data_IF_276359996640
#
_entry.id   IF_276359996640
#
_cell.length_a   1.000
_cell.length_b   1.000
_cell.length_c   1.000
_cell.angle_alpha   90.00
_cell.angle_beta   90.00
_cell.angle_gamma   90.00
#
_symmetry.space_group_name_H-M   'P 1'
#
loop_
_entity.id
_entity.type
_entity.pdbx_description
1 polymer ?
#
# COMPACT_ATOMS: atom_id res chain seq x y z
N UNK A 1 4.65 -23.87 -30.01
CA UNK A 1 4.64 -22.51 -30.48
C UNK A 1 4.26 -22.26 -28.96
N UNK A 2 5.47 -21.85 -27.88
CA UNK A 2 5.28 -22.07 -26.65
C UNK A 2 6.09 -21.19 -25.91
N UNK A 3 6.20 -20.27 -26.57
CA UNK A 3 7.26 -18.98 -26.09
C UNK A 3 6.76 -18.03 -24.68
N UNK A 4 5.42 -17.45 -25.71
CA UNK A 4 4.39 -16.24 -25.68
C UNK A 4 3.94 -16.75 -24.09
N UNK A 5 3.49 -18.12 -24.09
CA UNK A 5 2.49 -18.26 -23.09
C UNK A 5 3.06 -18.42 -21.69
N UNK A 6 4.41 -19.22 -21.82
CA UNK A 6 5.62 -19.35 -20.90
C UNK A 6 5.90 -17.94 -20.54
N UNK A 7 6.09 -17.10 -20.79
CA UNK A 7 6.37 -15.60 -20.52
C UNK A 7 5.07 -14.83 -19.75
N UNK A 8 4.34 -15.42 -20.42
CA UNK A 8 3.10 -14.26 -20.05
C UNK A 8 3.07 -15.21 -18.47
N UNK A 9 2.76 -16.29 -18.25
CA UNK A 9 2.87 -17.28 -17.11
C UNK A 9 3.70 -17.31 -15.98
N UNK A 10 5.32 -16.83 -16.88
CA UNK A 10 6.12 -16.25 -16.05
C UNK A 10 6.16 -14.52 -15.73
N UNK A 11 5.19 -13.93 -16.43
CA UNK A 11 5.27 -12.68 -15.57
C UNK A 11 4.30 -12.29 -14.93
N UNK A 12 2.67 -13.44 -14.87
CA UNK A 12 1.91 -13.22 -14.13
C UNK A 12 2.42 -14.29 -12.63
N UNK A 13 2.98 -14.82 -12.50
CA UNK A 13 4.15 -15.88 -11.27
C UNK A 13 5.23 -14.43 -10.54
N UNK A 14 6.12 -13.17 -11.46
CA UNK A 14 6.27 -12.45 -10.44
C UNK A 14 5.27 -11.16 -10.19
N UNK A 15 4.24 -11.42 -11.12
CA UNK A 15 2.98 -10.37 -10.26
C UNK A 15 2.64 -11.11 -9.28
N UNK A 16 2.24 -12.61 -9.35
CA UNK A 16 1.94 -12.98 -8.23
C UNK A 16 2.49 -13.39 -7.28
N UNK A 17 3.85 -13.01 -7.30
CA UNK A 17 5.38 -13.21 -6.12
C UNK A 17 5.61 -11.73 -5.69
N UNK A 18 4.62 -10.70 -6.29
CA UNK A 18 4.36 -9.65 -5.66
C UNK A 18 3.36 -9.13 -5.15
N UNK A 19 3.45 -9.55 -3.47
CA UNK A 19 2.20 -9.36 -2.95
C UNK A 19 1.34 -7.56 -2.96
N UNK A 20 0.68 -7.71 -3.60
CA UNK A 20 -0.13 -6.45 -4.00
C UNK A 20 -1.02 -6.49 -2.90
N UNK A 21 -1.52 -5.66 -2.10
CA UNK A 21 -2.50 -5.26 -1.23
C UNK A 21 -3.43 -4.70 -1.94
N UNK A 22 -4.84 -5.24 -1.36
CA UNK A 22 -6.28 -4.74 -2.04
C UNK A 22 -6.32 -3.29 -2.23
N UNK A 23 -6.79 -2.39 -2.82
CA UNK A 23 -7.42 -0.84 -3.00
C UNK A 23 -7.83 -0.71 -1.68
N UNK A 24 -7.35 0.24 -0.76
CA UNK A 24 -8.07 0.81 0.22
C UNK A 24 -8.39 2.31 0.26
N UNK A 25 -9.74 2.66 0.32
CA UNK A 25 -10.88 3.90 -0.04
C UNK A 25 -11.34 3.98 0.86
N UNK A 26 -10.86 3.87 2.30
CA UNK A 26 -11.11 4.40 3.59
C UNK A 26 -12.29 3.66 4.55
N UNK A 27 -13.01 3.23 3.79
CA UNK A 27 -14.28 2.55 4.60
C UNK A 27 -14.32 1.19 4.33
N UNK A 28 -14.16 0.37 3.06
CA UNK A 28 -14.71 -0.73 2.90
C UNK A 28 -13.86 -2.13 3.44
N UNK A 29 -12.81 -1.26 4.28
CA UNK A 29 -11.70 -2.33 4.84
C UNK A 29 -11.34 -2.01 6.49
N UNK A 30 -11.37 -1.96 7.62
CA UNK A 30 -10.68 -1.73 8.87
C UNK A 30 -9.17 -1.11 8.52
N UNK A 31 -9.10 0.15 8.89
CA UNK A 31 -7.70 0.76 8.45
C UNK A 31 -6.52 -0.02 9.20
N UNK A 32 -6.90 -0.62 10.70
CA UNK A 32 -5.99 -1.60 10.94
C UNK A 32 -5.33 -2.59 10.69
N UNK A 33 -6.58 -3.64 9.86
CA UNK A 33 -6.03 -4.57 9.07
C UNK A 33 -6.02 -4.05 7.44
N UNK A 34 -6.19 -2.96 6.76
CA UNK A 34 -5.41 -2.95 5.93
C UNK A 34 -4.12 -2.51 5.98
N UNK A 35 -3.60 -2.14 7.03
CA UNK A 35 -1.98 -1.45 7.36
C UNK A 35 -1.45 -3.10 7.87
N UNK A 36 -1.94 -3.57 8.04
CA UNK A 36 -1.33 -5.09 8.33
C UNK A 36 -0.85 -5.89 6.86
N UNK A 37 -2.10 -5.97 5.83
CA UNK A 37 -1.90 -6.66 4.93
C UNK A 37 -0.71 -5.96 4.20
N UNK A 38 -0.65 -4.77 3.99
CA UNK A 38 0.41 -3.87 3.53
C UNK A 38 1.54 -4.18 4.14
N UNK A 39 1.93 -4.24 5.55
CA UNK A 39 3.52 -4.08 6.16
C UNK A 39 3.72 -5.81 5.41
N UNK A 40 3.11 -6.93 5.76
CA UNK A 40 3.11 -8.09 4.60
C UNK A 40 3.72 -8.03 3.43
N UNK A 41 3.13 -6.78 2.37
CA UNK A 41 2.91 -6.58 1.22
C UNK A 41 4.59 -6.39 0.90
N UNK A 42 4.93 -5.11 1.99
CA UNK A 42 6.35 -4.41 2.18
C UNK A 42 7.32 -5.62 2.34
N UNK A 43 7.41 -6.14 3.55
CA UNK A 43 8.01 -7.52 3.74
C UNK A 43 8.43 -8.37 2.62
N UNK A 44 7.29 -8.71 1.66
CA UNK A 44 7.50 -10.05 0.38
C UNK A 44 8.28 -9.09 -0.58
N UNK A 45 8.24 -8.11 -0.67
CA UNK A 45 8.63 -7.20 -2.17
C UNK A 45 9.58 -6.72 -0.94
N UNK A 46 10.25 -6.78 -0.16
CA UNK A 46 11.36 -5.88 0.07
C UNK A 46 11.88 -4.25 0.18
N UNK A 47 10.39 -3.81 0.49
CA UNK A 47 9.73 -2.45 0.38
C UNK A 47 10.43 -1.67 2.28
N UNK A 48 11.75 -2.00 2.05
CA UNK A 48 12.00 -1.77 3.23
C UNK A 48 12.69 -0.09 3.90
N UNK A 49 12.68 1.02 2.89
CA UNK A 49 13.12 2.24 3.53
C UNK A 49 11.39 2.87 3.50
N UNK A 50 11.52 3.56 4.49
CA UNK A 50 9.95 4.37 4.89
C UNK A 50 9.48 5.02 3.44
N UNK A 51 10.30 5.98 3.14
CA UNK A 51 9.97 6.58 1.99
C UNK A 51 9.29 5.76 0.47
N UNK A 52 10.00 4.73 0.66
CA UNK A 52 9.34 3.83 -0.30
C UNK A 52 7.95 3.05 0.29
N UNK A 53 7.97 2.68 1.36
CA UNK A 53 6.76 2.11 2.24
C UNK A 53 5.41 2.89 2.11
N UNK A 54 5.93 4.03 1.90
CA UNK A 54 4.55 5.40 2.55
C UNK A 54 4.65 5.72 0.42
N UNK A 55 4.96 5.78 -0.03
CA UNK A 55 4.87 6.21 -1.80
C UNK A 55 4.56 4.69 -1.97
N UNK A 56 4.82 3.85 -2.27
CA UNK A 56 3.99 2.24 -2.51
C UNK A 56 2.44 2.42 -1.96
N UNK A 57 2.42 2.52 -0.33
CA UNK A 57 1.44 2.80 -0.24
C UNK A 57 0.11 3.48 -0.79
N UNK A 58 0.15 4.70 -0.90
CA UNK A 58 -0.56 5.64 -2.07
C UNK A 58 -0.99 5.35 -3.13
N UNK A 59 -0.23 4.24 -3.78
CA UNK A 59 -0.46 3.82 -5.11
C UNK A 59 -1.80 2.69 -4.99
N UNK A 60 -1.75 2.13 -3.79
CA UNK A 60 -3.09 1.25 -3.05
C UNK A 60 -4.06 2.02 -2.50
N UNK A 61 -3.96 3.37 -2.56
CA UNK A 61 -5.14 4.20 -1.80
C UNK A 61 -5.95 4.57 -3.23
N UNK A 62 -7.15 3.92 -2.82
CA UNK A 62 -8.55 4.91 -3.60
C UNK A 62 -9.02 6.19 -2.79
N UNK A 63 -10.44 6.73 -3.66
CA UNK A 63 -11.42 7.40 -3.27
C UNK A 63 -11.30 8.44 -2.49
N UNK A 64 -11.39 8.53 -1.10
CA UNK A 64 -10.88 9.49 0.15
C UNK A 64 -9.75 9.18 0.49
N UNK A 65 -8.99 7.88 0.70
CA UNK A 65 -7.89 7.98 1.02
C UNK A 65 -6.90 8.38 0.06
N UNK A 66 -7.08 8.23 -0.80
CA UNK A 66 -6.33 8.75 -1.69
C UNK A 66 -5.89 10.40 -1.81
N UNK A 67 -7.66 10.72 -2.08
CA UNK A 67 -7.11 12.46 -1.27
C UNK A 67 -6.47 12.29 -0.31
N UNK A 68 -6.66 11.45 1.22
CA UNK A 68 -6.01 12.03 2.16
C UNK A 68 -4.68 11.96 1.90
N UNK A 69 -3.89 10.76 1.04
CA UNK A 69 -2.40 10.98 1.11
C UNK A 69 -1.83 11.75 -0.20
N UNK A 70 -2.80 12.23 -0.74
CA UNK A 70 -2.37 13.64 -1.65
C UNK A 70 -2.06 14.67 -0.98
N UNK A 71 -2.94 15.06 0.11
CA UNK A 71 -2.81 16.00 1.06
C UNK A 71 -1.79 15.83 1.94
N UNK A 72 -1.71 14.87 2.97
CA UNK A 72 -0.87 14.63 3.88
C UNK A 72 0.82 14.63 3.65
N UNK A 73 0.83 13.94 2.30
CA UNK A 73 2.23 13.28 1.65
C UNK A 73 2.86 15.22 1.42
N UNK A 74 2.11 15.94 1.21
CA UNK A 74 2.94 17.61 0.48
C UNK A 74 3.46 18.25 2.49
N UNK A 75 3.50 17.95 3.11
CA UNK A 75 3.86 18.27 4.73
C UNK A 75 4.44 17.28 5.53
N UNK A 76 4.59 16.47 5.12
CA UNK A 76 5.27 14.44 5.53
C UNK A 76 6.11 13.83 4.93
N UNK A 77 6.61 14.47 4.04
CA UNK A 77 7.10 13.73 3.02
C UNK A 77 8.69 12.75 3.24
N UNK A 78 9.05 13.35 4.65
CA UNK A 78 10.19 12.72 5.51
C UNK A 78 9.76 11.85 6.40
N UNK A 79 8.59 11.91 7.02
CA UNK A 79 8.11 10.80 8.05
C UNK A 79 8.31 9.24 7.93
N UNK A 80 8.73 9.15 9.26
CA UNK A 80 9.20 8.04 9.36
C UNK A 80 7.91 6.76 9.08
N UNK A 81 7.76 5.20 8.49
CA UNK A 81 6.99 4.66 8.57
C UNK A 81 5.95 4.68 9.18
N UNK A 82 6.48 4.83 11.02
CA UNK A 82 5.44 4.49 11.66
C UNK A 82 5.01 5.84 12.36
N UNK A 83 5.18 6.47 11.86
CA UNK A 83 4.94 8.11 12.65
C UNK A 83 3.48 8.16 11.61
N UNK A 84 4.04 7.82 9.76
CA UNK A 84 2.84 7.91 8.88
C UNK A 84 1.56 6.72 9.23
N UNK A 85 1.96 5.42 9.91
CA UNK A 85 0.58 5.03 9.87
C UNK A 85 -0.30 5.31 11.17
N UNK A 86 0.74 6.05 12.30
CA UNK A 86 -0.10 6.31 13.23
C UNK A 86 -1.34 7.70 12.71
N UNK A 87 -0.53 8.91 11.72
CA UNK A 87 -1.36 9.66 11.48
C UNK A 87 -2.16 9.20 10.32
N UNK A 88 -2.14 7.60 9.47
CA UNK A 88 -2.99 7.01 8.74
C UNK A 88 -3.94 6.26 9.31
N UNK A 89 -3.78 5.86 10.55
CA UNK A 89 -4.66 5.13 11.87
C UNK A 89 -5.44 6.19 12.56
N UNK A 90 -5.31 7.36 12.57
CA UNK A 90 -5.82 8.90 13.29
C UNK A 90 -7.19 8.89 12.13
N UNK A 91 -6.61 9.17 10.89
CA UNK A 91 -7.61 9.83 10.11
C UNK A 91 -8.43 8.74 9.66
N UNK A 92 -8.41 7.30 9.64
CA UNK A 92 -9.50 6.38 9.17
C UNK A 92 -10.13 5.94 10.32
N UNK A 93 -9.52 5.67 11.13
CA UNK A 93 -10.08 4.61 12.67
C UNK A 93 -11.03 5.57 13.29
N UNK A 94 -11.05 6.95 13.13
CA UNK A 94 -12.24 8.19 13.77
C UNK A 94 -13.10 8.00 13.41
N UNK A 95 -13.63 7.43 12.87
CA UNK A 95 -15.22 7.42 12.22
C UNK A 95 -16.21 6.27 12.94
N UNK A 96 -16.61 7.08 13.89
CA UNK A 96 -17.96 5.84 14.66
C UNK A 96 -19.06 5.87 14.01
#
# INVERSE_FOLDING_TARGET
>A
MDSLLALIQAQQRLNKEAANPDPFDGDSTRPDTWIKFHENACENNSWQASSQRIRDMCLFLTGLARKWCELHYAGHEFDTWDEWKRSFLAAFNENP
#
